data_IF_421011002647
#
_entry.id   IF_421011002647
#
_cell.length_a   1.000
_cell.length_b   1.000
_cell.length_c   1.000
_cell.angle_alpha   90.00
_cell.angle_beta   90.00
_cell.angle_gamma   90.00
#
_symmetry.space_group_name_H-M   'P 1'
#
loop_
_entity.id
_entity.type
_entity.pdbx_description
1 polymer ?
#
# COMPACT_ATOMS: atom_id res chain seq x y z
N UNK A 1 12.81 -8.39 3.07
CA UNK A 1 12.91 -7.44 2.41
C UNK A 1 13.57 -6.27 3.05
N UNK A 2 12.79 -5.91 4.19
CA UNK A 2 13.19 -4.48 5.25
C UNK A 2 14.41 -5.05 5.42
N UNK A 3 14.72 -6.36 6.04
CA UNK A 3 15.71 -6.97 6.73
C UNK A 3 16.73 -6.88 5.89
N UNK A 4 16.98 -7.43 4.39
CA UNK A 4 17.83 -7.42 3.50
C UNK A 4 18.03 -5.72 3.14
N UNK A 5 16.99 -4.74 2.96
CA UNK A 5 17.67 -3.59 2.61
C UNK A 5 18.51 -3.21 4.23
N UNK A 6 17.86 -3.00 5.01
CA UNK A 6 18.43 -2.24 6.71
C UNK A 6 20.10 -3.76 6.64
N UNK A 7 20.34 -5.19 6.10
CA UNK A 7 21.20 -5.57 5.89
C UNK A 7 22.49 -4.84 4.68
N UNK A 8 21.79 -4.38 3.92
CA UNK A 8 22.54 -3.90 2.76
C UNK A 8 22.91 -2.60 2.85
N UNK A 9 22.26 -1.91 3.37
CA UNK A 9 22.50 -0.26 4.14
C UNK A 9 23.99 -0.89 5.64
N UNK A 10 23.36 -1.33 6.14
CA UNK A 10 24.56 -1.94 7.48
C UNK A 10 25.74 -2.16 7.11
N UNK A 11 25.66 -2.93 6.09
CA UNK A 11 27.24 -3.16 5.06
C UNK A 11 28.03 -2.35 4.58
N UNK A 12 27.00 -1.55 3.61
CA UNK A 12 27.74 -0.09 3.28
C UNK A 12 28.29 1.20 4.14
N UNK A 13 27.86 0.87 5.70
CA UNK A 13 28.04 1.75 6.75
C UNK A 13 29.35 0.99 7.01
N UNK A 14 29.90 -0.11 7.30
CA UNK A 14 30.43 -0.58 7.75
C UNK A 14 32.01 -0.48 7.18
N UNK A 15 31.87 -0.78 5.50
CA UNK A 15 33.08 -0.52 4.87
C UNK A 15 33.35 1.30 4.10
N UNK A 16 32.91 1.58 4.69
CA UNK A 16 33.17 3.73 4.30
C UNK A 16 34.13 4.23 5.81
N UNK A 17 34.75 4.90 5.71
CA UNK A 17 35.21 5.33 6.75
C UNK A 17 34.58 7.11 7.34
N UNK A 18 34.29 7.55 6.27
CA UNK A 18 33.89 9.05 6.41
C UNK A 18 32.50 9.37 5.88
N UNK A 19 31.67 10.58 6.30
CA UNK A 19 30.53 11.17 6.22
C UNK A 19 29.94 10.66 5.22
N UNK A 20 28.56 9.72 5.23
CA UNK A 20 27.49 8.91 4.35
C UNK A 20 26.31 10.16 3.80
N UNK A 21 26.38 10.38 2.80
CA UNK A 21 25.30 11.28 2.29
C UNK A 21 23.94 10.12 2.05
N UNK A 22 22.50 10.67 2.34
CA UNK A 22 21.78 9.88 1.95
C UNK A 22 21.72 8.59 0.63
N UNK A 23 21.77 9.48 -0.76
CA UNK A 23 22.12 9.07 -1.81
C UNK A 23 22.81 8.16 -1.82
N UNK A 24 24.39 7.98 -1.01
CA UNK A 24 25.07 6.90 -1.28
C UNK A 24 24.20 5.61 -0.26
N UNK A 25 23.46 5.75 0.74
CA UNK A 25 23.36 4.87 1.45
C UNK A 25 21.92 4.11 0.77
N UNK A 26 21.06 4.38 0.68
CA UNK A 26 19.70 4.26 -0.06
C UNK A 26 19.79 3.91 -2.01
N UNK A 27 19.21 3.03 -2.46
CA UNK A 27 19.14 3.04 -3.90
C UNK A 27 18.16 4.40 -4.08
N UNK A 28 17.78 4.75 -5.08
CA UNK A 28 17.15 5.72 -5.79
C UNK A 28 15.94 5.24 -5.34
N UNK A 29 14.41 6.51 -4.80
CA UNK A 29 13.49 6.26 -4.07
C UNK A 29 12.50 5.60 -5.69
N UNK A 30 12.64 5.34 -6.50
CA UNK A 30 11.50 4.62 -7.76
C UNK A 30 12.76 3.27 -7.81
N UNK A 31 13.51 2.79 -7.48
CA UNK A 31 14.67 1.55 -7.20
C UNK A 31 14.03 1.17 -6.17
N UNK A 32 14.19 1.69 -4.99
CA UNK A 32 13.40 0.93 -3.44
C UNK A 32 11.93 1.03 -3.66
N UNK A 33 11.25 1.57 -4.13
CA UNK A 33 10.02 1.04 -4.71
C UNK A 33 9.39 0.24 -5.36
N UNK A 34 10.05 0.08 -6.85
CA UNK A 34 10.13 -1.58 -7.58
C UNK A 34 10.94 -2.76 -6.52
N UNK A 35 11.94 -2.77 -5.63
CA UNK A 35 12.08 -3.55 -5.07
C UNK A 35 10.79 -3.87 -3.88
N UNK A 36 9.95 -3.52 -3.13
CA UNK A 36 8.88 -3.25 -2.81
C UNK A 36 7.68 -3.65 -3.38
N UNK A 37 7.42 -3.12 -4.62
CA UNK A 37 6.67 -3.78 -5.34
C UNK A 37 6.97 -5.39 -6.14
N UNK A 38 7.92 -5.31 -6.19
CA UNK A 38 8.26 -6.87 -6.64
C UNK A 38 7.95 -7.76 -5.71
N UNK A 39 8.69 -7.76 -4.48
CA UNK A 39 8.59 -8.32 -3.26
C UNK A 39 6.93 -8.92 -3.11
N UNK A 40 6.19 -8.31 -2.95
CA UNK A 40 4.51 -8.75 -2.84
C UNK A 40 3.62 -8.48 -4.10
N UNK A 41 4.16 -8.36 -5.54
CA UNK A 41 3.40 -8.01 -6.04
C UNK A 41 2.30 -9.26 -6.72
N UNK A 42 2.72 -10.63 -6.40
CA UNK A 42 2.49 -11.76 -6.42
C UNK A 42 0.93 -12.09 -5.72
N UNK A 43 1.05 -11.38 -4.40
CA UNK A 43 0.39 -11.88 -3.06
C UNK A 43 -0.67 -10.89 -3.26
N UNK A 44 -0.52 -9.93 -3.78
CA UNK A 44 -1.36 -8.23 -4.02
C UNK A 44 -2.53 -8.83 -5.20
N UNK A 45 -1.14 -9.33 -6.46
CA UNK A 45 -2.43 -10.14 -7.71
C UNK A 45 -3.98 -10.88 -6.60
N UNK A 46 -3.12 -11.67 -5.92
CA UNK A 46 -4.01 -13.07 -5.40
C UNK A 46 -4.33 -12.38 -4.79
N UNK A 47 -4.84 -11.42 -3.93
CA UNK A 47 -5.51 -10.74 -3.17
C UNK A 47 -6.65 -9.92 -4.31
N UNK A 48 -6.32 -9.63 -4.75
CA UNK A 48 -7.05 -9.07 -6.19
C UNK A 48 -7.86 -9.58 -7.00
N UNK A 49 -7.86 -10.68 -7.00
CA UNK A 49 -8.38 -12.01 -8.25
C UNK A 49 -8.97 -12.56 -7.17
N UNK A 50 -8.88 -12.72 -5.49
CA UNK A 50 -9.73 -12.61 -4.62
C UNK A 50 -11.25 -11.81 -4.58
N UNK A 51 -10.64 -10.54 -4.57
CA UNK A 51 -11.75 -9.59 -4.59
C UNK A 51 -13.14 -9.14 -5.96
N UNK A 52 -12.11 -9.99 -7.08
CA UNK A 52 -13.04 -10.11 -8.11
C UNK A 52 -13.75 -11.35 -8.63
N UNK A 53 -13.69 -12.36 -7.54
CA UNK A 53 -14.46 -13.62 -7.51
C UNK A 53 -15.40 -12.84 -6.42
N UNK A 54 -15.15 -12.34 -5.57
CA UNK A 54 -16.53 -12.02 -4.36
C UNK A 54 -17.81 -11.87 -5.44
N UNK A 55 -17.51 -10.74 -6.24
CA UNK A 55 -18.75 -10.18 -7.27
C UNK A 55 -18.74 -10.73 -9.18
N UNK A 56 -18.00 -11.33 -9.28
CA UNK A 56 -17.68 -12.08 -10.53
C UNK A 56 -17.72 -13.41 -10.12
N UNK A 57 -18.56 -14.09 -11.24
CA UNK A 57 -18.82 -15.87 -11.56
C UNK A 57 -17.93 -16.35 -12.14
N UNK A 58 -17.46 -15.12 -13.36
CA UNK A 58 -16.30 -15.54 -14.36
C UNK A 58 -15.13 -16.47 -14.09
N UNK A 59 -14.66 -17.51 -15.85
CA UNK A 59 -13.69 -18.20 -15.15
C UNK A 59 -12.51 -17.19 -14.35
N UNK A 60 -11.54 -17.72 -13.75
CA UNK A 60 -9.86 -17.49 -13.54
C UNK A 60 -9.36 -16.91 -14.79
N UNK A 61 -9.23 -17.69 -15.92
CA UNK A 61 -8.82 -17.20 -17.35
C UNK A 61 -9.25 -16.00 -17.46
N UNK A 62 -10.33 -15.53 -17.28
CA UNK A 62 -11.19 -13.99 -18.08
C UNK A 62 -11.08 -12.89 -16.84
N UNK A 63 -10.97 -13.64 -15.79
CA UNK A 63 -10.69 -12.59 -14.71
C UNK A 63 -9.06 -12.09 -14.87
N UNK A 64 -8.55 -12.92 -15.11
CA UNK A 64 -6.46 -12.69 -15.38
C UNK A 64 -6.76 -11.49 -16.06
N UNK A 65 -7.95 -11.89 -17.30
CA UNK A 65 -7.55 -10.27 -18.63
C UNK A 65 -8.10 -9.26 -18.21
N UNK A 66 -8.99 -9.58 -17.22
CA UNK A 66 -9.32 -8.07 -16.34
C UNK A 66 -8.47 -7.09 -15.61
N UNK A 67 -7.92 -8.16 -14.64
CA UNK A 67 -6.72 -8.04 -13.35
C UNK A 67 -5.51 -8.06 -14.19
N UNK A 68 -5.17 -6.76 -14.87
CA UNK A 68 -3.85 -6.88 -15.23
C UNK A 68 -3.21 -6.13 -13.97
N UNK A 69 -1.65 -6.67 -14.20
CA UNK A 69 -0.73 -6.63 -13.01
C UNK A 69 -0.42 -5.11 -13.07
N UNK A 70 -0.33 -4.71 -14.19
CA UNK A 70 -0.22 -2.62 -14.13
C UNK A 70 -1.54 -2.23 -13.80
N UNK A 71 -2.48 -2.29 -14.06
CA UNK A 71 -3.69 -1.86 -13.26
C UNK A 71 -4.12 -1.66 -11.82
N UNK A 72 -3.66 -2.85 -10.87
CA UNK A 72 -3.67 -3.11 -9.70
C UNK A 72 -2.59 -2.23 -8.85
N UNK A 73 -1.23 -3.07 -9.56
CA UNK A 73 -0.05 -1.92 -9.10
C UNK A 73 0.33 -0.55 -9.02
N UNK A 74 0.03 0.11 -10.17
CA UNK A 74 -0.39 1.34 -10.27
C UNK A 74 -1.04 2.11 -9.21
N UNK A 75 -1.98 1.68 -8.63
CA UNK A 75 -2.62 1.61 -7.16
C UNK A 75 -1.80 1.73 -6.18
N UNK A 76 -1.81 -0.04 -6.03
CA UNK A 76 -0.65 -0.33 -5.08
C UNK A 76 0.67 0.39 -4.88
N UNK A 77 1.37 0.74 -5.92
CA UNK A 77 2.86 1.28 -5.75
C UNK A 77 2.62 2.79 -5.48
N UNK A 78 1.80 3.43 -5.63
CA UNK A 78 1.13 4.66 -5.14
C UNK A 78 1.20 4.75 -3.83
N UNK A 79 0.27 3.70 -3.31
CA UNK A 79 0.41 3.57 -1.69
C UNK A 79 1.30 3.39 -1.11
N UNK A 80 2.33 1.80 -1.73
CA UNK A 80 3.81 1.87 -1.13
C UNK A 80 4.53 2.79 -1.19
N UNK A 81 4.76 3.70 -1.79
CA UNK A 81 5.71 5.05 -1.92
C UNK A 81 5.21 5.82 -0.70
N UNK A 82 3.95 6.25 -0.76
CA UNK A 82 3.33 7.52 0.35
C UNK A 82 3.81 6.81 1.28
N UNK A 83 3.50 5.65 2.04
CA UNK A 83 3.32 4.80 3.33
C UNK A 83 4.39 4.03 3.93
N UNK A 84 5.48 3.86 3.01
CA UNK A 84 6.61 3.05 3.17
C UNK A 84 7.57 3.60 2.80
N UNK A 85 7.81 4.07 1.57
CA UNK A 85 9.16 4.55 0.86
C UNK A 85 9.50 6.06 1.67
N UNK A 86 8.61 6.96 1.50
CA UNK A 86 9.10 8.48 1.95
C UNK A 86 9.00 8.49 2.70
N UNK A 87 8.40 7.87 4.06
CA UNK A 87 8.61 8.04 5.90
C UNK A 87 9.54 7.62 5.92
N UNK A 88 9.91 6.37 5.19
CA UNK A 88 11.09 5.33 5.82
C UNK A 88 12.31 6.56 5.06
N UNK A 89 12.73 6.74 4.24
CA UNK A 89 13.13 7.94 3.88
C UNK A 89 13.67 9.03 4.64
N UNK A 90 12.50 9.70 5.13
CA UNK A 90 13.02 10.86 5.84
C UNK A 90 13.40 10.86 6.92
N UNK A 91 12.78 9.29 7.42
CA UNK A 91 13.52 9.01 8.92
C UNK A 91 15.38 8.71 9.15
N UNK A 92 15.23 7.99 7.74
CA UNK A 92 17.09 7.77 7.57
C UNK A 92 17.54 9.29 7.19
N UNK A 93 16.91 10.02 6.56
CA UNK A 93 17.67 11.66 6.46
C UNK A 93 18.14 11.85 7.67
N UNK A 94 17.04 11.65 8.71
CA UNK A 94 17.08 12.23 10.04
C UNK A 94 18.36 11.69 11.12
N UNK A 95 18.07 10.26 10.38
CA UNK A 95 19.63 9.74 11.37
C UNK A 95 21.23 10.38 10.83
N UNK A 96 20.54 10.54 9.35
CA UNK A 96 21.85 11.12 8.91
C UNK A 96 22.62 11.95 9.86
N UNK A 97 21.58 13.03 9.82
CA UNK A 97 21.60 14.13 10.56
C UNK A 97 22.32 14.41 11.62
N UNK A 98 21.52 13.27 12.90
CA UNK A 98 21.40 12.97 14.38
C UNK A 98 22.92 12.14 14.56
N UNK A 99 23.44 11.74 13.70
CA UNK A 99 24.37 11.03 13.69
C UNK A 99 25.85 11.63 13.76
N UNK A 100 25.83 13.39 13.38
CA UNK A 100 27.17 13.95 13.28
C UNK A 100 28.38 13.11 12.45
N UNK A 101 28.14 12.67 11.66
CA UNK A 101 29.11 12.12 10.96
C UNK A 101 29.64 10.72 11.72
N UNK A 102 29.06 10.34 12.53
CA UNK A 102 29.48 8.87 13.27
C UNK A 102 28.85 7.79 12.21
N UNK A 103 29.54 6.81 11.58
CA UNK A 103 28.97 5.69 11.11
C UNK A 103 28.28 4.57 12.19
N UNK A 104 29.18 4.52 13.14
CA UNK A 104 28.48 3.99 14.63
C UNK A 104 27.65 4.16 14.96
N UNK A 105 27.02 5.65 14.99
CA UNK A 105 26.05 6.14 15.43
C UNK A 105 25.14 6.13 14.75
N UNK A 106 24.96 6.51 13.47
CA UNK A 106 24.40 6.52 12.20
C UNK A 106 23.62 4.55 12.05
N UNK A 107 24.41 3.61 12.46
CA UNK A 107 24.25 2.47 12.04
C UNK A 107 23.45 1.92 13.80
N UNK A 108 23.38 2.53 14.32
CA UNK A 108 22.35 2.31 15.60
C UNK A 108 21.12 3.10 15.73
N UNK A 109 21.08 3.95 15.13
CA UNK A 109 19.99 4.87 14.35
C UNK A 109 19.22 4.02 13.78
N UNK A 110 20.00 3.95 12.44
CA UNK A 110 19.15 3.01 11.25
C UNK A 110 18.59 1.37 11.95
N UNK A 111 18.99 0.91 12.61
CA UNK A 111 18.81 0.14 13.34
C UNK A 111 17.20 0.19 14.29
N UNK A 112 17.43 0.99 14.44
CA UNK A 112 16.31 1.52 15.63
C UNK A 112 14.91 1.73 14.81
N UNK A 113 15.21 2.35 13.44
CA UNK A 113 13.96 2.85 12.60
C UNK A 113 13.39 1.56 11.90
N UNK A 114 14.22 0.74 11.54
CA UNK A 114 14.31 -0.83 11.14
C UNK A 114 13.46 -1.91 11.97
N UNK A 115 14.00 -1.51 12.48
CA UNK A 115 13.12 -2.18 13.97
C UNK A 115 12.04 -2.58 14.07
N UNK A 116 11.35 -0.64 14.80
CA UNK A 116 10.30 -0.07 14.79
C UNK A 116 9.22 -0.58 13.70
N UNK A 117 9.88 -0.32 12.54
CA UNK A 117 9.02 -0.25 11.16
C UNK A 117 8.77 -2.39 11.10
N UNK A 118 9.27 -3.03 11.13
CA UNK A 118 9.44 -4.26 11.72
C UNK A 118 8.39 -4.69 12.66
N UNK A 119 8.06 -3.80 13.30
CA UNK A 119 7.18 -4.31 15.08
C UNK A 119 6.18 -3.69 14.91
N UNK A 120 5.69 -2.46 14.50
CA UNK A 120 4.92 -1.83 14.80
C UNK A 120 4.02 -1.32 13.25
N UNK A 121 5.21 -1.37 12.41
CA UNK A 121 4.06 -0.58 10.91
C UNK A 121 3.87 -2.16 10.09
N UNK A 122 4.62 -2.99 10.36
CA UNK A 122 4.32 -4.35 9.06
C UNK A 122 3.11 -4.84 9.07
N UNK A 123 2.74 -5.63 9.91
CA UNK A 123 1.41 -5.66 10.03
C UNK A 123 -0.02 -5.12 9.62
N UNK A 124 0.41 -3.77 10.04
CA UNK A 124 -0.83 -2.47 9.58
C UNK A 124 -0.87 -2.20 8.08
N UNK A 125 0.27 -2.08 7.80
CA UNK A 125 0.78 -1.91 5.92
C UNK A 125 -0.19 -3.40 5.29
N UNK A 126 0.67 -4.33 5.72
CA UNK A 126 -0.27 -5.61 4.80
C UNK A 126 -1.28 -5.62 5.04
N UNK A 127 -1.88 -5.76 6.09
CA UNK A 127 -3.40 -5.99 6.18
C UNK A 127 -4.04 -4.50 5.15
N UNK A 128 -3.97 -3.37 5.49
CA UNK A 128 -4.32 -2.47 4.49
C UNK A 128 -3.77 -2.22 3.10
N UNK A 129 -2.70 -2.59 2.51
CA UNK A 129 -2.40 -2.78 1.30
C UNK A 129 -3.69 -3.91 0.40
N UNK A 130 -3.05 -5.38 1.30
CA UNK A 130 -4.21 -6.66 1.02
C UNK A 130 -5.36 -5.93 0.74
N UNK A 131 -6.18 -5.34 1.72
CA UNK A 131 -7.61 -4.81 1.56
C UNK A 131 -7.89 -3.89 0.26
N UNK A 132 -6.98 -3.06 0.04
CA UNK A 132 -6.99 -2.26 -1.24
C UNK A 132 -6.70 -3.29 -2.47
N UNK A 133 -5.85 -4.24 -2.62
CA UNK A 133 -5.92 -5.17 -3.65
C UNK A 133 -6.90 -5.84 -3.38
N UNK A 134 -7.45 -6.45 -3.14
CA UNK A 134 -9.08 -6.96 -2.61
C UNK A 134 -10.39 -6.06 -3.16
N UNK A 135 -10.25 -4.62 -2.79
CA UNK A 135 -11.37 -3.76 -3.20
C UNK A 135 -10.75 -3.34 -4.80
N UNK A 136 -10.03 -2.98 -5.07
CA UNK A 136 -9.40 -2.61 -6.45
C UNK A 136 -9.69 -3.71 -7.27
N UNK A 137 -9.42 -4.90 -6.93
CA UNK A 137 -10.01 -6.49 -7.63
C UNK A 137 -11.35 -6.26 -7.98
N UNK A 138 -12.26 -5.98 -6.56
CA UNK A 138 -13.40 -6.37 -6.70
C UNK A 138 -14.32 -5.25 -7.56
N UNK A 139 -14.17 -3.95 -7.32
CA UNK A 139 -13.74 -3.11 -8.53
C UNK A 139 -13.73 -3.06 -9.91
N UNK A 140 -13.32 -3.79 -10.18
CA UNK A 140 -12.52 -3.76 -11.66
C UNK A 140 -13.50 -5.15 -12.42
N UNK A 141 -14.10 -5.52 -11.83
CA UNK A 141 -15.12 -6.60 -12.58
C UNK A 141 -16.82 -6.17 -12.58
N UNK A 142 -16.86 -5.16 -12.03
CA UNK A 142 -18.26 -4.46 -11.90
C UNK A 142 -18.25 -3.70 -13.42
N UNK A 143 -19.22 -3.65 -14.30
CA UNK A 143 -19.43 -3.28 -15.27
C UNK A 143 -19.50 -1.81 -15.26
N UNK A 144 -18.78 -0.63 -15.91
CA UNK A 144 -19.49 0.49 -15.50
C UNK A 144 -20.84 0.75 -16.30
N UNK A 145 -21.28 1.89 -15.15
CA UNK A 145 -22.50 2.25 -15.17
C UNK A 145 -23.42 1.76 -14.37
N UNK A 146 -23.18 0.20 -14.01
CA UNK A 146 -23.85 -0.95 -13.04
C UNK A 146 -23.91 0.29 -11.46
N UNK A 147 -25.23 -0.25 -10.79
CA UNK A 147 -25.31 0.90 -9.65
C UNK A 147 -24.37 0.10 -8.69
N UNK A 148 -23.57 0.85 -7.51
CA UNK A 148 -23.12 -0.04 -6.39
C UNK A 148 -23.05 0.95 -5.76
N UNK A 149 -22.75 0.89 -4.56
CA UNK A 149 -23.66 1.27 -3.17
C UNK A 149 -21.97 1.00 -2.01
N UNK A 150 -21.53 1.87 -1.09
CA UNK A 150 -20.59 2.19 0.06
C UNK A 150 -21.38 1.36 1.02
N UNK A 151 -19.89 -0.03 1.24
CA UNK A 151 -20.54 -0.39 2.53
C UNK A 151 -19.53 -0.45 3.65
N UNK A 152 -20.11 0.43 4.87
CA UNK A 152 -19.38 0.21 5.63
C UNK A 152 -19.09 -0.71 6.66
N UNK A 153 -17.89 -1.05 6.83
CA UNK A 153 -17.41 -2.09 7.75
C UNK A 153 -17.93 -1.30 9.19
N UNK A 154 -18.90 -2.51 9.74
CA UNK A 154 -19.29 -1.66 11.29
C UNK A 154 -17.91 -2.21 12.60
N UNK A 155 -17.28 -3.70 11.81
CA UNK A 155 -16.07 -3.17 12.96
C UNK A 155 -14.65 -2.83 12.14
N UNK A 156 -14.70 -1.77 11.24
CA UNK A 156 -14.27 -0.76 11.30
C UNK A 156 -13.38 0.24 11.89
N UNK A 157 -12.74 1.27 11.65
CA UNK A 157 -12.11 2.39 12.42
C UNK A 157 -13.77 3.24 11.81
N UNK A 158 -14.19 4.42 13.02
CA UNK A 158 -14.61 5.18 12.03
C UNK A 158 -14.49 6.04 11.40
N UNK A 159 -15.36 6.43 10.27
CA UNK A 159 -14.45 7.50 8.58
C UNK A 159 -16.08 8.16 8.36
N UNK A 160 -16.00 9.08 8.28
CA UNK A 160 -17.20 10.32 7.88
C UNK A 160 -17.35 10.15 6.44
N UNK A 161 -15.93 10.05 5.77
CA UNK A 161 -16.33 9.94 4.18
C UNK A 161 -16.42 8.56 3.92
N UNK A 162 -16.46 7.40 4.67
CA UNK A 162 -17.15 5.90 4.42
C UNK A 162 -18.86 6.32 4.79
N UNK A 163 -19.28 6.77 5.86
CA UNK A 163 -20.69 7.49 6.04
C UNK A 163 -21.14 8.03 5.37
N UNK A 164 -20.44 9.22 4.85
CA UNK A 164 -21.47 9.91 3.67
C UNK A 164 -21.75 9.42 2.56
N UNK A 165 -20.11 8.35 1.96
CA UNK A 165 -20.39 7.62 1.12
C UNK A 165 -20.89 6.24 0.86
N UNK A 166 -21.97 6.25 1.94
CA UNK A 166 -22.73 5.10 2.05
C UNK A 166 -24.07 5.01 2.63
N UNK A 167 -24.40 7.16 3.03
CA UNK A 167 -25.49 7.84 2.65
C UNK A 167 -26.18 8.07 1.69
N UNK A 168 -25.35 8.38 0.85
CA UNK A 168 -25.06 8.73 -0.69
C UNK A 168 -25.73 7.51 -1.76
N UNK A 169 -26.00 6.75 -0.92
CA UNK A 169 -26.88 5.50 -1.45
C UNK A 169 -25.95 4.53 -2.71
N UNK A 170 -26.86 4.85 -4.26
CA UNK A 170 -26.39 4.01 -5.63
C UNK A 170 -25.68 5.65 -6.31
N UNK A 171 -24.34 4.77 -6.75
CA UNK A 171 -23.51 5.47 -7.39
C UNK A 171 -23.87 4.83 -8.59
N UNK A 172 -23.17 5.29 -10.13
CA UNK A 172 -23.07 4.44 -11.09
C UNK A 172 -21.34 4.09 -11.18
N UNK A 173 -21.05 2.99 -11.09
CA UNK A 173 -20.25 2.12 -11.54
C UNK A 173 -19.37 3.41 -12.10
N UNK A 174 -17.42 3.73 -11.70
CA UNK A 174 -16.84 4.41 -12.82
C UNK A 174 -17.17 5.90 -12.52
N UNK A 175 -18.39 6.57 -11.39
CA UNK A 175 -18.24 7.72 -11.23
C UNK A 175 -17.59 7.82 -9.35
N UNK A 176 -17.43 8.87 -9.35
CA UNK A 176 -16.98 9.47 -7.63
C UNK A 176 -17.93 9.26 -6.95
N UNK A 177 -17.92 8.91 -5.81
CA UNK A 177 -18.90 9.23 -4.43
C UNK A 177 -18.64 10.06 -4.14
N UNK A 178 -19.28 11.18 -3.11
CA UNK A 178 -19.56 12.48 -2.97
C UNK A 178 -17.89 13.09 -2.46
N UNK A 179 -17.56 11.86 -1.81
CA UNK A 179 -16.41 12.49 -0.80
C UNK A 179 -14.86 12.12 -2.16
N UNK A 180 -15.08 11.81 -2.99
CA UNK A 180 -14.31 11.98 -4.69
C UNK A 180 -13.44 10.05 -4.70
N UNK A 181 -13.72 9.36 -3.88
CA UNK A 181 -13.67 8.44 -4.05
C UNK A 181 -14.22 7.44 -4.79
N UNK A 182 -13.37 6.44 -5.61
CA UNK A 182 -14.21 5.37 -6.27
C UNK A 182 -14.49 4.12 -6.01
N UNK A 183 -13.23 3.41 -4.68
CA UNK A 183 -13.35 2.63 -3.95
C UNK A 183 -12.61 2.64 -3.00
N UNK A 184 -13.13 1.91 -2.04
CA UNK A 184 -11.76 1.66 -0.47
C UNK A 184 -10.60 1.43 -0.84
N UNK A 185 -9.84 1.79 0.03
CA UNK A 185 -9.35 2.32 1.24
C UNK A 185 -9.90 3.48 1.26
N UNK A 186 -10.04 3.97 2.21
CA UNK A 186 -10.01 5.62 2.27
C UNK A 186 -9.16 6.40 3.19
N UNK A 187 -8.38 5.33 4.42
CA UNK A 187 -7.52 5.75 5.25
C UNK A 187 -7.32 4.35 5.88
N UNK A 188 -6.07 3.90 6.55
CA UNK A 188 -5.51 3.19 7.58
C UNK A 188 -5.99 2.18 8.16
N UNK A 189 -6.53 0.97 8.13
CA UNK A 189 -7.29 -0.02 8.75
C UNK A 189 -8.88 -0.23 8.16
N UNK A 190 -9.52 1.02 7.29
CA UNK A 190 -10.48 0.63 6.24
C UNK A 190 -11.07 -0.58 5.71
N UNK A 191 -11.84 -0.97 6.18
CA UNK A 191 -12.53 -2.03 6.01
C UNK A 191 -13.64 -2.03 5.15
N UNK A 192 -14.15 -1.18 4.92
CA UNK A 192 -14.97 -0.91 3.59
C UNK A 192 -14.94 -2.27 2.53
N UNK A 193 -16.12 -1.75 1.77
CA UNK A 193 -16.47 -2.28 0.44
C UNK A 193 -17.17 -1.50 -0.41
N UNK A 194 -16.85 -1.66 -1.47
CA UNK A 194 -18.30 -1.51 -2.53
C UNK A 194 -18.56 -2.71 -3.76
N UNK A 195 -20.14 -2.26 -3.54
CA UNK A 195 -20.55 -3.97 -4.31
C UNK A 195 -21.79 -3.52 -4.50
N UNK A 196 -22.17 -4.25 -6.12
CA UNK A 196 -23.48 -3.80 -6.74
C UNK A 196 -24.54 -3.75 -6.04
N UNK A 197 -25.36 -2.54 -6.34
CA UNK A 197 -26.73 -2.44 -5.53
C UNK A 197 -27.33 -3.67 -5.45
N UNK A 198 -28.27 -3.73 -3.98
CA UNK A 198 -29.63 -4.48 -4.12
C UNK A 198 -30.47 -4.59 -5.44
N UNK A 199 -31.00 -5.70 -5.83
CA UNK A 199 -31.88 -5.63 -6.94
C UNK A 199 -33.10 -5.44 -6.28
#
# INVERSE_FOLDING_TARGET
MLADEENSVLNYLQTKKAQVALEKVLPSADNQLQNYVDAISKELIEAAMSGARSLSKSLKADLRKKISNTTVMQVMSKKLAEEIVYPLRERIQKCVVDSDGSSSEMSSLIRTVYREWKMQQIDKLVGDISRLAYSRGAYLVIETGTKVCWMVDPNGPPCSDAEDNSLAGEVACGEKFPTGHDHPVIHSGCKCLVVPAPR
#
